data_IF_515549702968
#
_entry.id   IF_515549702968
#
_cell.length_a   1.000
_cell.length_b   1.000
_cell.length_c   1.000
_cell.angle_alpha   90.00
_cell.angle_beta   90.00
_cell.angle_gamma   90.00
#
_symmetry.space_group_name_H-M   'P 1'
#
loop_
_entity.id
_entity.type
_entity.pdbx_description
1 polymer ?
#
# COMPACT_ATOMS: atom_id res chain seq x y z
N UNK A 1 24.21 -20.56 -21.46
CA UNK A 1 24.24 -19.35 -20.09
C UNK A 1 23.48 -18.21 -20.62
N UNK A 2 23.31 -17.96 -21.48
CA UNK A 2 22.11 -16.84 -21.73
C UNK A 2 20.88 -16.78 -21.29
N UNK A 3 20.36 -18.04 -21.11
CA UNK A 3 18.54 -18.05 -20.60
C UNK A 3 18.62 -18.22 -19.03
N UNK A 4 19.75 -18.40 -18.43
CA UNK A 4 19.60 -17.73 -16.73
C UNK A 4 19.71 -16.67 -16.75
N UNK A 5 20.76 -15.57 -17.60
CA UNK A 5 20.32 -14.52 -17.09
C UNK A 5 19.14 -13.81 -17.66
N UNK A 6 18.13 -14.35 -18.65
CA UNK A 6 16.97 -13.68 -18.69
C UNK A 6 15.98 -13.37 -18.08
N UNK A 7 15.81 -15.02 -17.25
CA UNK A 7 15.30 -15.27 -15.87
C UNK A 7 15.18 -14.88 -14.10
N UNK A 8 16.97 -14.30 -14.50
CA UNK A 8 17.07 -13.46 -13.10
C UNK A 8 16.83 -11.84 -13.17
N UNK A 9 16.22 -11.36 -14.56
CA UNK A 9 15.96 -10.27 -14.82
C UNK A 9 14.53 -9.72 -14.19
N UNK A 10 13.83 -11.04 -14.87
CA UNK A 10 12.19 -10.96 -14.36
C UNK A 10 11.84 -11.26 -12.93
N UNK A 11 12.48 -12.11 -12.08
CA UNK A 11 12.30 -12.74 -10.81
C UNK A 11 12.80 -11.20 -9.81
N UNK A 12 13.15 -10.69 -10.44
CA UNK A 12 13.88 -9.11 -9.33
C UNK A 12 12.60 -7.89 -9.69
N UNK A 13 11.65 -8.43 -10.89
CA UNK A 13 10.10 -7.50 -10.58
C UNK A 13 9.29 -7.54 -9.82
N UNK A 14 9.38 -7.03 -9.02
CA UNK A 14 8.06 -7.18 -7.86
C UNK A 14 6.59 -7.25 -8.45
N UNK A 15 6.06 -8.22 -7.92
CA UNK A 15 4.55 -8.52 -8.82
C UNK A 15 3.53 -7.63 -7.95
N UNK A 16 2.70 -7.47 -8.32
CA UNK A 16 1.53 -6.88 -7.48
C UNK A 16 1.59 -5.29 -7.22
N UNK A 17 2.96 -4.35 -7.63
CA UNK A 17 2.81 -2.94 -7.54
C UNK A 17 3.11 -2.13 -8.59
N UNK A 18 2.37 -1.27 -8.63
CA UNK A 18 2.59 -0.32 -10.26
C UNK A 18 4.12 -0.25 -10.26
N UNK A 19 4.14 -0.92 -11.69
CA UNK A 19 5.60 -0.86 -12.57
C UNK A 19 5.54 0.89 -13.45
N UNK A 20 6.79 1.36 -13.67
CA UNK A 20 6.57 2.60 -14.20
C UNK A 20 6.53 2.77 -15.53
N UNK A 21 5.23 2.66 -16.19
CA UNK A 21 4.45 2.49 -17.58
C UNK A 21 3.26 1.47 -17.22
N UNK A 22 2.91 1.14 -16.00
CA UNK A 22 1.65 0.62 -15.79
C UNK A 22 0.79 2.04 -15.36
N UNK A 23 0.04 2.25 -15.52
CA UNK A 23 -0.69 3.25 -15.06
C UNK A 23 -2.38 2.91 -15.06
N UNK A 24 -2.63 1.59 -14.63
CA UNK A 24 -3.98 0.73 -14.98
C UNK A 24 -4.66 1.54 -13.50
N UNK A 25 -5.85 2.02 -13.82
CA UNK A 25 -6.65 2.70 -12.72
C UNK A 25 -7.01 1.70 -11.75
N UNK A 26 -7.11 2.11 -10.54
CA UNK A 26 -7.58 1.65 -9.03
C UNK A 26 -8.41 0.77 -9.04
N UNK A 27 -8.51 -0.68 -8.92
CA UNK A 27 -9.53 -1.41 -9.17
C UNK A 27 -10.42 -1.43 -7.93
N UNK A 28 -11.25 -0.59 -7.70
CA UNK A 28 -12.69 -0.99 -6.37
C UNK A 28 -12.88 -2.32 -6.15
N UNK A 29 -13.76 -3.43 -7.50
CA UNK A 29 -13.29 -4.82 -6.91
C UNK A 29 -12.48 -5.48 -6.38
N UNK A 30 -10.92 -5.17 -6.93
CA UNK A 30 -10.07 -5.95 -5.42
C UNK A 30 -10.07 -5.05 -4.33
N UNK A 31 -10.32 -6.01 -3.46
CA UNK A 31 -10.75 -6.19 -2.29
C UNK A 31 -9.11 -5.52 -1.26
N UNK A 32 -7.98 -6.16 -2.05
CA UNK A 32 -6.76 -6.02 -1.15
C UNK A 32 -6.46 -4.60 -1.49
N UNK A 33 -7.00 -3.63 -3.15
CA UNK A 33 -6.48 -2.56 -3.57
C UNK A 33 -7.28 -1.64 -2.76
N UNK A 34 -8.75 -1.71 -2.39
CA UNK A 34 -9.25 -0.66 -1.62
C UNK A 34 -8.18 -1.04 -0.07
N UNK A 35 -8.48 -2.06 0.36
CA UNK A 35 -7.84 -2.18 1.95
C UNK A 35 -6.24 -1.11 2.03
N UNK A 36 -5.62 -1.30 1.08
CA UNK A 36 -4.15 -0.57 0.97
C UNK A 36 -4.36 0.81 0.79
N UNK A 37 -4.76 1.30 -0.32
CA UNK A 37 -5.02 2.36 -0.59
C UNK A 37 -6.26 3.09 -0.36
N UNK A 38 -7.37 2.84 0.19
CA UNK A 38 -8.54 3.51 0.84
C UNK A 38 -8.33 3.36 2.83
N UNK A 39 -8.38 2.13 3.18
CA UNK A 39 -8.86 1.79 4.08
C UNK A 39 -7.62 2.04 5.52
N UNK A 40 -6.41 1.80 4.81
CA UNK A 40 -5.26 2.23 5.75
C UNK A 40 -5.09 3.77 5.75
N UNK A 41 -5.12 4.45 4.83
CA UNK A 41 -5.18 5.90 5.46
C UNK A 41 -6.39 6.47 6.29
N UNK A 42 -7.48 5.95 5.72
CA UNK A 42 -8.58 6.21 6.80
C UNK A 42 -8.10 5.92 8.51
N UNK A 43 -7.91 4.71 8.53
CA UNK A 43 -7.42 4.03 9.89
C UNK A 43 -6.56 4.93 10.56
N UNK A 44 -5.41 5.32 9.83
CA UNK A 44 -4.45 6.17 10.00
C UNK A 44 -5.12 7.31 10.87
N UNK A 45 -5.85 8.03 9.98
CA UNK A 45 -6.30 9.55 10.61
C UNK A 45 -7.38 9.34 11.70
N UNK A 46 -8.29 8.32 11.87
CA UNK A 46 -8.77 8.39 12.97
C UNK A 46 -7.87 7.51 13.96
N UNK A 47 -7.16 6.56 13.44
CA UNK A 47 -6.09 6.24 15.25
C UNK A 47 -5.54 7.72 15.58
N UNK A 48 -4.94 8.58 14.56
CA UNK A 48 -4.27 10.19 14.95
C UNK A 48 -5.44 10.74 16.11
N UNK A 49 -6.50 10.86 15.10
CA UNK A 49 -7.71 11.53 16.27
C UNK A 49 -7.74 10.98 17.36
N UNK A 50 -8.01 9.71 17.67
CA UNK A 50 -8.13 8.77 18.88
C UNK A 50 -7.00 9.18 19.77
N UNK A 51 -6.04 9.20 19.21
CA UNK A 51 -4.83 9.23 19.98
C UNK A 51 -4.24 10.73 20.81
N UNK A 52 -4.74 11.39 19.76
CA UNK A 52 -4.53 12.80 20.04
C UNK A 52 -5.70 13.19 21.31
N UNK A 53 -7.02 12.62 20.74
CA UNK A 53 -8.05 13.22 22.35
C UNK A 53 -7.71 12.40 23.69
N UNK A 54 -7.02 11.23 23.40
CA UNK A 54 -6.57 10.75 24.62
C UNK A 54 -5.24 10.91 25.70
N UNK A 55 -4.66 12.27 24.69
CA UNK A 55 -3.53 12.97 25.05
C UNK A 55 -3.97 13.91 26.00
N UNK A 56 -5.13 14.86 25.53
CA UNK A 56 -5.38 16.12 26.44
C UNK A 56 -6.45 15.55 27.68
N UNK A 57 -7.09 14.70 27.81
CA UNK A 57 -7.29 13.78 29.27
C UNK A 57 -6.51 13.27 30.23
N UNK A 58 -5.28 12.88 29.90
CA UNK A 58 -4.08 12.32 30.93
C UNK A 58 -3.30 13.55 31.42
N UNK A 59 -3.70 14.64 30.77
CA UNK A 59 -2.94 16.10 31.47
C UNK A 59 -3.90 16.95 32.27
N UNK A 60 -5.09 16.35 32.53
CA UNK A 60 -6.00 17.11 33.15
C UNK A 60 -6.17 16.28 34.60
#
# INVERSE_FOLDING_TARGET
MNFVYITSLLLQSPDGIPKPGNNEPLDLQSWSEVIIYILIPILLIVFYFVWRKNRRNRKR
#
